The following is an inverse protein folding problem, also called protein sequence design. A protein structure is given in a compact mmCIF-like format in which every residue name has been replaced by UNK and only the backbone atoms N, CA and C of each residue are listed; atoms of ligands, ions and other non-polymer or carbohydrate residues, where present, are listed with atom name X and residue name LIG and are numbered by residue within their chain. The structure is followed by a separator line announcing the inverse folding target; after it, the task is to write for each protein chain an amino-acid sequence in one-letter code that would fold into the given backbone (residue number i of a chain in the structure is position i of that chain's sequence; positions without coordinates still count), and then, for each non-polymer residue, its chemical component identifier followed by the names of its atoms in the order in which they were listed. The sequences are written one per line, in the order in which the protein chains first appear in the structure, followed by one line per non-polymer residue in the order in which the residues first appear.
data_IF_432987387102
#
_entry.id   IF_432987387102
#
_cell.length_a   1.000
_cell.length_b   1.000
_cell.length_c   1.000
_cell.angle_alpha   90.00
_cell.angle_beta   90.00
_cell.angle_gamma   90.00
#
_symmetry.space_group_name_H-M   'P 1'
#
loop_
_entity.id
_entity.type
_entity.pdbx_description
1 polymer ?
#
# COMPACT_ATOMS: atom_id res chain seq x y z
N UNK A 1 16.82 3.72 2.60
CA UNK A 1 15.72 3.91 2.14
C UNK A 1 15.19 4.53 3.56
N UNK A 2 15.37 4.69 4.35
CA UNK A 2 14.81 5.07 5.40
C UNK A 2 14.42 6.77 5.22
N UNK A 3 15.73 7.46 4.51
CA UNK A 3 15.57 8.92 3.81
C UNK A 3 14.99 9.19 3.14
N UNK A 4 14.05 8.72 2.40
CA UNK A 4 13.08 8.73 1.48
C UNK A 4 11.66 8.42 1.83
N UNK A 5 11.61 7.48 2.84
CA UNK A 5 10.19 7.41 3.26
C UNK A 5 9.92 8.76 4.54
N UNK A 6 11.23 9.36 5.14
CA UNK A 6 11.04 10.49 5.85
C UNK A 6 10.54 11.82 4.63
N UNK A 7 11.10 12.19 3.63
CA UNK A 7 11.12 12.90 3.04
C UNK A 7 10.42 13.26 2.28
N UNK A 8 9.46 11.78 0.94
CA UNK A 8 8.53 11.99 0.23
C UNK A 8 7.00 10.60 0.64
N UNK A 9 7.32 9.94 1.83
CA UNK A 9 6.28 9.16 2.33
C UNK A 9 6.56 7.66 2.04
N UNK A 10 6.06 6.62 2.03
CA UNK A 10 5.97 4.99 1.84
C UNK A 10 5.08 5.37 -0.20
N UNK A 11 4.18 6.56 -0.41
CA UNK A 11 3.51 6.31 -1.40
C UNK A 11 4.45 6.59 -2.35
N UNK A 12 5.51 7.62 -2.78
CA UNK A 12 6.31 7.15 -3.53
C UNK A 12 7.48 6.18 -3.98
N UNK A 13 7.87 5.46 -2.56
CA UNK A 13 8.39 4.30 -2.79
C UNK A 13 7.56 3.21 -3.79
N UNK A 14 6.31 3.15 -3.13
CA UNK A 14 5.19 2.48 -4.18
C UNK A 14 5.29 2.75 -5.21
N UNK A 15 4.92 4.18 -5.76
CA UNK A 15 5.27 4.80 -7.10
C UNK A 15 6.31 4.42 -7.95
N UNK A 16 7.57 4.51 -7.34
CA UNK A 16 8.48 3.52 -7.73
C UNK A 16 8.83 2.31 -7.95
N UNK A 17 8.55 1.79 -7.37
CA UNK A 17 8.49 0.10 -7.67
C UNK A 17 7.30 -0.20 -8.47
N UNK A 18 6.04 0.18 -8.45
CA UNK A 18 5.31 -0.15 -9.86
C UNK A 18 5.72 0.99 -10.85
N UNK A 19 6.43 1.67 -11.16
CA UNK A 19 7.09 2.66 -12.19
C UNK A 19 7.87 1.36 -12.86
N UNK A 20 9.06 0.66 -12.11
CA UNK A 20 9.87 -0.24 -12.78
C UNK A 20 9.08 -1.66 -13.13
N UNK A 21 8.03 -1.77 -12.44
CA UNK A 21 6.80 -2.97 -13.21
C UNK A 21 5.70 -3.04 -14.33
N UNK A 22 5.65 -1.49 -14.76
CA UNK A 22 5.28 -0.85 -16.04
C UNK A 22 5.99 -1.46 -17.15
N UNK A 23 5.45 -1.42 -18.52
CA UNK A 23 6.29 -1.74 -19.60
C UNK A 23 6.53 0.06 -19.50
N UNK A 24 8.07 0.04 -20.36
CA UNK A 24 8.69 0.96 -20.99
C UNK A 24 7.93 1.46 -22.50
N UNK A 25 7.03 2.50 -22.11
CA UNK A 25 6.52 2.91 -23.64
C UNK A 25 5.76 3.99 -23.03
N UNK A 26 5.54 4.61 -24.03
CA UNK A 26 5.45 6.28 -23.86
C UNK A 26 3.88 6.48 -23.38
N UNK A 27 2.77 5.38 -23.02
CA UNK A 27 1.53 5.30 -22.06
C UNK A 27 2.02 5.02 -20.29
N UNK A 28 3.02 4.36 -20.24
CA UNK A 28 3.94 4.46 -18.76
C UNK A 28 3.19 5.46 -17.90
N UNK A 29 3.68 6.74 -18.27
CA UNK A 29 3.37 7.79 -17.57
C UNK A 29 2.06 7.80 -17.38
N UNK A 30 1.22 7.74 -18.77
CA UNK A 30 -0.06 7.59 -18.21
C UNK A 30 -0.88 6.87 -17.11
N UNK A 31 -0.25 5.43 -17.61
CA UNK A 31 -0.80 4.35 -16.39
C UNK A 31 -0.52 4.69 -15.07
N UNK A 32 0.92 5.24 -14.70
CA UNK A 32 1.37 5.63 -13.84
C UNK A 32 0.67 7.01 -12.92
N UNK A 33 -0.13 7.65 -13.65
CA UNK A 33 -0.58 8.64 -13.36
C UNK A 33 -2.22 8.72 -12.72
N UNK A 34 -2.33 7.08 -13.02
CA UNK A 34 -4.24 6.28 -12.62
C UNK A 34 -3.76 5.87 -11.32
N UNK A 35 -2.58 5.21 -10.82
CA UNK A 35 -2.15 5.00 -9.47
C UNK A 35 -2.55 6.39 -8.50
N UNK A 36 -3.56 5.76 -7.72
CA UNK A 36 -3.56 6.82 -6.79
C UNK A 36 -2.85 6.87 -5.23
N UNK A 37 -2.39 6.68 -4.80
CA UNK A 37 -1.48 6.69 -3.25
C UNK A 37 -1.62 7.88 -2.49
N UNK A 38 -1.75 7.41 -0.95
CA UNK A 38 -2.32 8.25 -0.24
C UNK A 38 -1.34 7.96 0.88
N UNK A 39 -0.98 8.82 2.06
CA UNK A 39 -0.51 8.03 2.81
C UNK A 39 -1.94 8.23 4.19
N UNK A 40 -2.06 6.54 4.77
CA UNK A 40 -2.95 6.49 5.63
C UNK A 40 -4.41 6.41 5.15
N UNK A 41 -5.37 6.14 6.11
CA UNK A 41 -7.06 5.79 5.70
C UNK A 41 -7.91 6.70 5.12
N UNK A 42 -7.51 8.09 4.99
CA UNK A 42 -8.03 9.04 4.20
C UNK A 42 -7.47 9.46 3.00
N UNK A 43 -8.82 9.88 2.18
CA UNK A 43 -8.91 9.83 0.50
C UNK A 43 -10.03 10.41 -0.07
N UNK A 44 -9.60 11.10 -1.15
CA UNK A 44 -11.19 11.91 -1.49
C UNK A 44 -11.71 11.07 -2.11
N UNK A 45 -10.82 9.87 -3.18
CA UNK A 45 -11.95 8.36 -3.87
C UNK A 45 -12.89 7.40 -3.51
N UNK A 46 -13.09 7.77 -2.15
CA UNK A 46 -13.60 6.70 -1.62
C UNK A 46 -15.31 6.52 -2.07
N UNK A 47 -15.89 7.33 -2.65
CA UNK A 47 -17.05 7.28 -3.41
C UNK A 47 -16.54 6.64 -4.66
N UNK A 48 -15.72 6.94 -5.08
CA UNK A 48 -15.05 6.56 -6.81
C UNK A 48 -14.74 4.70 -6.70
N UNK A 49 -14.56 4.45 -5.47
CA UNK A 49 -14.60 2.81 -5.48
C UNK A 49 -15.40 1.87 -5.91
N UNK A 50 -15.85 0.91 -6.89
CA UNK A 50 -16.04 0.47 -7.52
C UNK A 50 -16.80 -0.50 -6.72
N UNK A 51 -18.64 -0.98 -6.48
CA UNK A 51 -19.41 -1.80 -5.69
C UNK A 51 -20.15 -2.54 -6.80
N UNK A 52 -20.00 -3.73 -6.69
CA UNK A 52 -21.11 -4.58 -6.97
C UNK A 52 -21.96 -5.00 -6.23
N UNK A 53 -23.16 -4.76 -6.78
CA UNK A 53 -24.29 -5.12 -5.65
C UNK A 53 -24.63 -4.17 -4.62
N UNK A 54 -23.79 -3.40 -4.68
CA UNK A 54 -23.76 -2.85 -3.20
C UNK A 54 -22.64 -3.11 -2.13
N UNK A 55 -21.98 -3.96 -2.73
CA UNK A 55 -20.68 -4.68 -1.70
C UNK A 55 -19.09 -4.24 -2.23
N UNK A 56 -18.58 -4.26 -1.84
CA UNK A 56 -16.89 -3.78 -2.32
C UNK A 56 -16.50 -5.03 -3.38
N UNK A 57 -15.97 -4.48 -4.37
CA UNK A 57 -15.60 -6.02 -5.07
C UNK A 57 -14.54 -7.11 -4.59
N UNK A 58 -13.52 -5.99 -3.41
CA UNK A 58 -12.65 -6.88 -2.75
C UNK A 58 -13.26 -7.94 -1.58
N UNK A 59 -14.69 -7.96 -1.54
CA UNK A 59 -15.48 -8.89 -0.47
C UNK A 59 -16.26 -8.08 0.43
N UNK A 60 -16.13 -8.57 1.87
CA UNK A 60 -17.05 -7.52 2.77
C UNK A 60 -16.04 -6.43 3.44
N UNK A 61 -14.84 -6.66 2.60
CA UNK A 61 -14.41 -5.11 3.27
C UNK A 61 -13.56 -4.12 2.19
N UNK A 62 -13.96 -2.96 2.38
CA UNK A 62 -13.36 -1.94 1.60
C UNK A 62 -11.99 -1.86 1.91
N UNK A 63 -11.19 -2.40 2.23
CA UNK A 63 -9.80 -1.65 2.47
C UNK A 63 -9.53 -3.76 1.99
N UNK A 64 -7.77 -3.96 1.29
CA UNK A 64 -7.15 -5.02 1.62
C UNK A 64 -6.44 -5.19 3.18
N UNK A 65 -6.45 -4.03 4.04
CA UNK A 65 -5.77 -4.38 5.12
C UNK A 65 -6.83 -4.94 6.13
N UNK A 66 -7.92 -5.16 5.66
CA UNK A 66 -9.01 -5.93 6.69
C UNK A 66 -8.94 -7.40 6.28
N UNK A 67 -8.11 -7.91 5.31
CA UNK A 67 -8.26 -9.25 4.95
C UNK A 67 -7.47 -9.76 5.50
N UNK A 68 -7.94 -10.70 6.48
CA UNK A 68 -7.21 -11.74 7.23
C UNK A 68 -5.92 -12.30 7.03
N UNK A 69 -5.29 -12.20 6.21
CA UNK A 69 -4.18 -12.95 5.65
C UNK A 69 -2.87 -11.53 5.60
N UNK A 70 -3.47 -10.72 5.09
CA UNK A 70 -2.31 -9.02 5.38
C UNK A 70 -2.54 -8.90 7.32
N UNK A 71 -3.74 -8.76 7.88
CA UNK A 71 -3.92 -9.11 9.38
C UNK A 71 -2.39 -9.65 10.33
N UNK A 72 -2.16 -11.02 9.32
CA UNK A 72 -1.82 -11.95 10.20
C UNK A 72 0.34 -12.06 9.20
N UNK A 73 -0.17 -11.23 8.19
CA UNK A 73 1.15 -10.79 7.69
C UNK A 73 1.73 -9.51 8.34
N UNK A 74 1.04 -8.33 8.97
CA UNK A 74 1.36 -7.80 9.24
C UNK A 74 1.76 -8.09 11.22
N UNK A 75 1.18 -8.73 11.32
CA UNK A 75 1.13 -9.04 13.04
C UNK A 75 2.52 -9.90 12.93
N UNK A 76 2.76 -10.72 11.94
CA UNK A 76 3.92 -11.23 11.73
C UNK A 76 5.07 -10.46 12.20
N UNK A 77 5.48 -9.33 11.11
CA UNK A 77 6.32 -8.59 11.10
C UNK A 77 6.53 -8.10 12.77
N UNK A 78 4.98 -7.13 12.75
CA UNK A 78 5.60 -6.54 14.10
C UNK A 78 5.86 -7.18 14.93
N UNK A 79 5.75 -9.07 14.89
CA UNK A 79 6.33 -9.66 16.50
C UNK A 79 7.96 -9.98 16.07
N UNK A 80 8.58 -9.34 14.94
CA UNK A 80 9.65 -10.23 14.65
C UNK A 80 10.62 -8.40 14.58
N UNK A 81 10.12 -7.43 14.93
CA UNK A 81 10.99 -5.78 15.01
C UNK A 81 11.08 -5.81 16.76
N UNK A 82 9.95 -6.60 17.52
CA UNK A 82 10.44 -6.75 19.17
C UNK A 82 11.33 -7.56 19.70
N UNK A 83 11.88 -8.70 18.75
CA UNK A 83 12.46 -9.52 19.07
C UNK A 83 14.08 -9.55 18.69
N UNK A 84 14.54 -7.71 18.93
CA UNK A 84 16.16 -7.78 17.98
C UNK A 84 16.52 -6.42 19.41
N UNK A 85 15.46 -6.08 19.92
CA UNK A 85 15.62 -5.18 21.39
C UNK A 85 16.49 -5.83 22.26
N UNK A 86 16.64 -7.45 22.21
CA UNK A 86 16.66 -7.92 23.61
C UNK A 86 17.90 -8.67 23.61
N UNK A 87 18.99 -8.07 22.67
CA UNK A 87 20.44 -8.84 21.89
C UNK A 87 21.37 -8.03 22.16
N UNK A 88 21.52 -7.17 23.10
CA UNK A 88 22.40 -5.92 23.89
C UNK A 88 22.29 -6.05 25.34
N UNK A 89 23.39 -6.66 25.69
CA UNK A 89 23.57 -6.92 27.44
C UNK A 89 24.77 -7.55 27.33
#
# INVERSE_FOLDING_TARGET
MDKMFEKWGGGEVLRKAVSGMLPKNRLRDKRLARLKVFEGHAHPYKKNILKLAGKSVLGPTNSIADSPLIKEAFAKEKGAETGFEQTTS
#
